data_IF_384719922306
#
_entry.id   IF_384719922306
#
_cell.length_a   1.000
_cell.length_b   1.000
_cell.length_c   1.000
_cell.angle_alpha   90.00
_cell.angle_beta   90.00
_cell.angle_gamma   90.00
#
_symmetry.space_group_name_H-M   'P 1'
#
loop_
_entity.id
_entity.type
_entity.pdbx_description
1 polymer ?
#
# COMPACT_ATOMS: atom_id res chain seq x y z
N UNK A 1 3.86 -16.16 24.41
CA UNK A 1 3.82 -17.25 23.32
C UNK A 1 4.75 -17.19 21.71
N UNK A 2 5.65 -15.75 22.11
CA UNK A 2 6.16 -15.21 20.91
C UNK A 2 7.25 -16.08 20.64
N UNK A 3 7.99 -16.36 21.81
CA UNK A 3 9.17 -16.82 21.63
C UNK A 3 9.28 -18.12 21.62
N UNK A 4 8.25 -18.77 21.48
CA UNK A 4 7.97 -20.30 20.78
C UNK A 4 8.06 -20.56 19.82
N UNK A 5 7.11 -19.64 18.86
CA UNK A 5 6.78 -20.20 17.85
C UNK A 5 8.43 -20.35 16.71
N UNK A 6 8.52 -20.90 15.75
CA UNK A 6 9.53 -21.39 14.82
C UNK A 6 9.24 -19.49 13.83
N UNK A 7 10.66 -18.93 14.00
CA UNK A 7 10.87 -17.62 13.16
C UNK A 7 9.70 -17.15 12.01
N UNK A 8 9.70 -17.95 11.40
CA UNK A 8 8.81 -18.20 9.91
C UNK A 8 7.32 -17.86 10.46
N UNK A 9 6.88 -18.77 11.37
CA UNK A 9 5.17 -18.28 11.51
C UNK A 9 5.41 -17.47 12.72
N UNK A 10 6.13 -17.09 13.41
CA UNK A 10 6.41 -15.72 14.37
C UNK A 10 6.06 -14.36 13.67
N UNK A 11 6.78 -13.95 12.62
CA UNK A 11 6.59 -13.16 11.45
C UNK A 11 5.12 -12.83 10.83
N UNK A 12 4.73 -14.25 10.97
CA UNK A 12 3.28 -14.21 10.02
C UNK A 12 2.08 -14.06 10.59
N UNK A 13 2.54 -14.70 12.32
CA UNK A 13 1.50 -14.53 13.53
C UNK A 13 1.66 -12.92 13.98
N UNK A 14 2.81 -12.09 13.78
CA UNK A 14 3.13 -10.44 14.00
C UNK A 14 1.82 -9.89 12.88
N UNK A 15 2.48 -10.53 11.64
CA UNK A 15 2.03 -9.52 10.66
C UNK A 15 0.27 -9.51 10.85
N UNK A 16 -0.41 -10.73 11.28
CA UNK A 16 -1.51 -11.04 11.50
C UNK A 16 -2.53 -10.31 12.39
N UNK A 17 -1.39 -10.31 13.62
CA UNK A 17 -2.06 -9.35 15.09
C UNK A 17 -1.82 -7.88 15.01
N UNK A 18 -0.94 -7.30 14.30
CA UNK A 18 -0.49 -6.25 13.29
C UNK A 18 -1.29 -5.90 12.68
N UNK A 19 -2.00 -6.30 11.61
CA UNK A 19 -3.09 -6.11 10.32
C UNK A 19 -4.61 -5.77 11.42
N UNK A 20 -4.57 -6.69 12.65
CA UNK A 20 -5.80 -6.39 13.35
C UNK A 20 -5.81 -4.88 14.04
N UNK A 21 -5.17 -4.76 14.43
CA UNK A 21 -4.60 -3.38 15.51
C UNK A 21 -4.89 -2.36 14.51
N UNK A 22 -3.88 -2.76 13.52
CA UNK A 22 -3.80 -1.07 12.26
C UNK A 22 -5.61 -0.59 11.96
N UNK A 23 -6.18 -2.14 12.04
CA UNK A 23 -7.36 -1.68 11.17
C UNK A 23 -8.69 -1.09 12.07
N UNK A 24 -8.10 -1.75 13.33
CA UNK A 24 -8.94 -0.78 14.74
C UNK A 24 -8.76 0.94 14.73
N UNK A 25 -7.08 1.08 14.79
CA UNK A 25 -6.72 1.97 14.81
C UNK A 25 -7.11 3.21 13.84
N UNK A 26 -7.20 2.82 12.02
CA UNK A 26 -6.99 3.06 11.24
C UNK A 26 -8.60 3.68 11.39
N UNK A 27 -9.91 3.11 11.52
CA UNK A 27 -10.95 3.48 11.53
C UNK A 27 -10.84 4.45 12.26
N UNK A 28 -10.68 4.67 13.41
CA UNK A 28 -10.70 5.69 14.44
C UNK A 28 -9.93 6.81 13.69
N UNK A 29 -9.41 6.90 13.02
CA UNK A 29 -8.17 8.07 12.53
C UNK A 29 -8.96 8.51 11.30
N UNK A 30 -9.61 7.55 10.19
CA UNK A 30 -10.47 8.21 9.35
C UNK A 30 -11.53 8.46 10.11
N UNK A 31 -12.45 8.37 11.14
CA UNK A 31 -13.19 9.23 11.51
C UNK A 31 -13.02 10.26 11.84
N UNK A 32 -11.88 10.70 12.22
CA UNK A 32 -11.59 11.69 13.10
C UNK A 32 -10.79 12.63 11.67
N UNK A 33 -11.17 12.37 10.38
CA UNK A 33 -10.19 12.77 9.10
C UNK A 33 -8.94 13.24 9.21
N UNK A 34 -7.86 12.45 9.92
CA UNK A 34 -6.75 11.78 10.17
C UNK A 34 -5.90 11.07 9.39
N UNK A 35 -6.15 12.06 7.45
CA UNK A 35 -5.86 10.87 6.54
C UNK A 35 -4.28 10.64 6.64
N UNK A 36 -3.33 11.74 7.15
CA UNK A 36 -2.33 11.58 7.06
C UNK A 36 -1.52 9.85 8.38
N UNK A 37 -2.29 10.52 9.44
CA UNK A 37 -2.41 9.49 10.42
C UNK A 37 -2.54 7.55 9.91
N UNK A 38 -3.96 7.76 8.98
CA UNK A 38 -4.83 6.89 8.46
C UNK A 38 -3.40 6.44 7.43
N UNK A 39 -2.73 7.07 6.53
CA UNK A 39 -1.85 6.91 5.34
C UNK A 39 -0.46 6.25 5.65
N UNK A 40 -0.13 6.59 7.06
CA UNK A 40 1.16 5.91 7.54
C UNK A 40 0.85 4.35 7.59
N UNK A 41 -0.20 4.16 8.53
CA UNK A 41 -0.69 2.66 9.34
C UNK A 41 -1.09 1.76 7.27
N UNK A 42 -1.43 2.65 6.31
CA UNK A 42 -1.22 1.87 4.87
C UNK A 42 0.21 1.71 4.64
N UNK A 43 0.75 2.26 4.72
CA UNK A 43 2.08 1.97 4.59
C UNK A 43 2.54 1.20 4.98
N UNK A 44 2.61 1.17 6.54
CA UNK A 44 3.26 -0.33 7.52
C UNK A 44 2.64 -1.16 6.87
N UNK A 45 1.24 -1.31 6.81
CA UNK A 45 0.55 -2.38 6.37
C UNK A 45 1.42 -3.28 4.88
N UNK A 46 1.40 -2.25 4.17
CA UNK A 46 2.30 -2.62 2.87
C UNK A 46 3.37 -3.03 3.35
N UNK A 47 4.28 -2.28 4.04
CA UNK A 47 6.02 -3.10 4.82
C UNK A 47 5.59 -4.50 4.89
N UNK A 48 4.67 -4.16 6.44
CA UNK A 48 4.19 -5.69 6.26
C UNK A 48 3.62 -6.77 6.67
N UNK A 49 3.11 -6.73 4.69
CA UNK A 49 2.80 -7.67 3.91
C UNK A 49 4.15 -8.34 3.26
N UNK A 50 5.14 -7.39 2.93
CA UNK A 50 6.26 -7.18 2.17
C UNK A 50 7.28 -8.41 3.15
N UNK A 51 7.88 -7.77 4.16
CA UNK A 51 8.42 -8.07 4.96
C UNK A 51 7.96 -9.44 5.83
N UNK A 52 7.29 -9.32 6.65
CA UNK A 52 6.62 -10.13 7.86
C UNK A 52 6.22 -11.26 7.18
N UNK A 53 5.11 -11.20 6.07
CA UNK A 53 4.23 -12.00 5.69
C UNK A 53 5.03 -12.76 4.54
N UNK A 54 5.53 -11.58 3.57
CA UNK A 54 6.69 -12.32 2.72
C UNK A 54 5.96 -12.48 0.97
N UNK A 55 4.84 -11.06 0.95
CA UNK A 55 4.06 -11.10 -0.40
C UNK A 55 4.48 -10.11 -1.41
N UNK A 56 3.94 -10.25 -2.57
CA UNK A 56 4.25 -9.08 -3.40
C UNK A 56 5.11 -9.55 -4.58
N UNK A 57 4.90 -9.47 -6.15
CA UNK A 57 5.97 -9.97 -6.76
C UNK A 57 7.19 -8.09 -6.83
N UNK A 58 8.33 -8.59 -7.18
CA UNK A 58 8.82 -7.30 -7.47
C UNK A 58 8.98 -6.21 -8.40
N UNK A 59 7.49 -6.04 -8.98
CA UNK A 59 6.67 -4.91 -9.78
C UNK A 59 6.12 -4.07 -8.63
N UNK A 60 5.64 -4.69 -8.30
CA UNK A 60 4.62 -4.20 -7.38
C UNK A 60 5.75 -3.93 -5.95
N UNK A 61 6.28 -4.50 -5.26
CA UNK A 61 7.37 -3.81 -4.51
C UNK A 61 7.72 -3.05 -4.29
N UNK A 62 8.49 -2.39 -5.77
CA UNK A 62 8.64 -1.85 -6.58
C UNK A 62 7.99 -0.61 -6.44
N UNK A 63 6.57 -0.39 -6.89
CA UNK A 63 5.66 0.20 -7.14
C UNK A 63 5.60 0.89 -4.98
N UNK A 64 5.46 0.13 -4.36
CA UNK A 64 5.53 0.23 -3.36
C UNK A 64 6.34 1.26 -2.22
N UNK A 65 7.48 1.23 -3.09
CA UNK A 65 8.73 1.83 -2.78
C UNK A 65 8.87 3.54 -3.49
N UNK A 66 8.36 3.68 -4.33
CA UNK A 66 7.75 4.56 -5.21
C UNK A 66 7.03 5.43 -4.93
N UNK A 67 6.21 5.06 -4.25
CA UNK A 67 4.70 5.24 -3.80
C UNK A 67 5.01 6.06 -2.48
N UNK A 68 6.00 4.99 -1.77
CA UNK A 68 6.47 5.53 0.24
C UNK A 68 7.76 7.06 -0.51
N UNK A 69 8.12 7.52 -0.66
CA UNK A 69 9.21 7.93 -1.75
C UNK A 69 8.13 9.24 -2.19
N UNK A 70 7.59 9.22 -2.80
CA UNK A 70 6.54 10.38 -3.24
C UNK A 70 5.99 11.18 -2.77
N UNK A 71 6.20 12.78 -2.72
CA UNK A 71 5.62 13.46 -1.70
C UNK A 71 3.50 13.95 -2.18
N UNK A 72 2.83 13.50 -1.28
CA UNK A 72 1.48 13.64 -1.50
C UNK A 72 0.82 12.31 -1.48
N UNK A 73 2.01 11.67 -1.25
CA UNK A 73 1.20 10.37 -1.14
C UNK A 73 0.69 9.75 0.10
N UNK A 74 0.02 10.13 1.28
CA UNK A 74 -0.38 9.50 2.41
C UNK A 74 -0.09 8.11 2.81
N UNK A 75 -0.59 7.40 1.99
CA UNK A 75 -0.22 5.86 2.11
C UNK A 75 -0.48 5.14 0.84
N UNK A 76 0.08 3.90 0.89
CA UNK A 76 -0.16 3.10 -0.25
C UNK A 76 0.51 1.68 0.08
N UNK A 77 -0.34 0.85 -0.84
CA UNK A 77 0.04 -0.79 -0.52
C UNK A 77 -0.44 -1.45 -1.94
N UNK A 78 -0.14 -2.27 -2.07
CA UNK A 78 -0.66 -3.58 -3.46
C UNK A 78 -2.38 -4.07 -2.58
N UNK A 79 -3.13 -4.20 -3.48
CA UNK A 79 -4.42 -5.08 -3.42
C UNK A 79 -3.66 -6.34 -3.36
N UNK A 80 -4.23 -6.76 -2.39
CA UNK A 80 -4.45 -8.59 -1.85
C UNK A 80 -3.38 -8.89 -1.76
N UNK A 81 -2.75 -10.25 -1.86
CA UNK A 81 -1.75 -10.67 -1.75
C UNK A 81 -0.64 -10.68 -2.61
N UNK A 82 -0.14 -9.73 -3.95
CA UNK A 82 0.79 -8.85 -4.26
C UNK A 82 1.12 -9.44 -5.15
N UNK A 83 0.96 -10.23 -5.94
CA UNK A 83 1.39 -11.29 -6.79
C UNK A 83 1.67 -11.01 -8.25
N UNK A 84 0.22 -10.25 -8.21
CA UNK A 84 -0.17 -9.79 -9.42
C UNK A 84 -1.24 -8.53 -9.35
N UNK A 85 -1.34 -7.52 -10.28
CA UNK A 85 -2.83 -6.98 -9.90
C UNK A 85 -2.33 -5.35 -10.20
N UNK A 86 -2.91 -4.49 -8.84
CA UNK A 86 -2.44 -2.89 -8.65
C UNK A 86 -1.81 -2.77 -7.49
N UNK A 87 -1.28 -1.84 -7.20
CA UNK A 87 -1.32 -0.43 -5.57
C UNK A 87 -2.43 0.26 -5.91
N UNK A 88 -2.65 0.45 -4.84
CA UNK A 88 -3.84 2.04 -4.12
C UNK A 88 -3.19 2.84 -3.44
N UNK A 89 -2.81 3.86 -3.63
CA UNK A 89 -2.58 4.75 -2.97
C UNK A 89 -3.89 6.14 -2.18
N UNK A 90 -3.51 6.36 -0.95
CA UNK A 90 -4.23 7.45 -0.75
C UNK A 90 -3.65 8.76 -0.83
N UNK A 91 -3.89 9.83 -1.96
CA UNK A 91 -3.15 10.71 -2.29
C UNK A 91 -3.77 12.32 -1.59
N UNK A 92 -2.69 13.04 -1.66
CA UNK A 92 -3.25 15.03 -1.80
C UNK A 92 -4.00 15.26 -3.32
N UNK A 93 -5.31 14.81 -3.18
CA UNK A 93 -5.79 15.83 -5.18
C UNK A 93 -5.00 16.95 -5.75
N UNK A 94 -4.72 17.48 -4.34
CA UNK A 94 -3.80 18.69 -5.76
C UNK A 94 -2.52 18.36 -6.54
N UNK A 95 -1.75 17.03 -5.33
CA UNK A 95 -0.77 16.47 -6.43
C UNK A 95 -1.21 15.56 -7.53
N UNK A 96 -2.05 15.95 -8.01
CA UNK A 96 -2.30 14.42 -8.84
C UNK A 96 -1.33 14.17 -9.69
N UNK A 97 -1.45 14.98 -10.58
CA UNK A 97 -0.94 15.55 -11.62
C UNK A 97 0.77 14.93 -11.88
N UNK A 98 1.51 15.71 -10.65
CA UNK A 98 2.72 15.73 -10.48
C UNK A 98 3.26 13.82 -9.89
N UNK A 99 2.36 13.45 -8.93
CA UNK A 99 2.01 11.87 -8.35
C UNK A 99 2.12 10.68 -10.03
N UNK A 100 1.55 10.91 -10.35
CA UNK A 100 1.11 10.72 -12.30
C UNK A 100 2.34 10.46 -12.31
N UNK A 101 2.89 11.93 -12.72
CA UNK A 101 4.22 12.31 -13.22
C UNK A 101 5.89 11.09 -12.63
N UNK A 102 5.77 11.48 -11.85
CA UNK A 102 6.81 10.78 -10.51
C UNK A 102 6.67 9.35 -10.92
N UNK A 103 5.71 8.82 -10.44
CA UNK A 103 4.95 7.53 -10.38
C UNK A 103 5.24 6.57 -11.58
N UNK A 104 4.83 7.01 -12.56
CA UNK A 104 4.72 6.19 -14.03
C UNK A 104 6.31 6.56 -14.50
N UNK A 105 7.38 7.65 -14.31
CA UNK A 105 8.67 7.92 -14.53
C UNK A 105 9.47 6.51 -13.81
N UNK A 106 9.22 6.55 -12.55
CA UNK A 106 10.39 5.54 -11.79
C UNK A 106 10.11 4.30 -12.29
N UNK A 107 8.92 3.83 -11.82
CA UNK A 107 8.35 2.41 -12.16
C UNK A 107 8.97 2.23 -13.68
N UNK A 108 8.32 2.96 -15.21
CA UNK A 108 8.70 2.52 -15.99
C UNK A 108 10.41 2.46 -16.34
N UNK A 109 10.95 3.18 -15.44
CA UNK A 109 12.48 3.49 -15.49
C UNK A 109 12.82 1.64 -14.43
N UNK A 110 12.67 1.61 -13.98
CA UNK A 110 12.74 -0.25 -13.31
C UNK A 110 12.26 -0.89 -14.05
N UNK A 111 11.15 -0.84 -15.10
CA UNK A 111 10.35 -2.04 -15.47
C UNK A 111 9.89 -1.48 -17.25
N UNK A 112 11.24 -1.30 -18.13
CA UNK A 112 11.07 -0.47 -19.09
C UNK A 112 9.88 -1.46 -19.96
N UNK A 113 10.06 -2.79 -19.96
CA UNK A 113 8.92 -3.33 -20.49
C UNK A 113 7.39 -3.83 -20.65
N UNK A 114 7.29 -2.83 -19.56
CA UNK A 114 5.64 -2.49 -18.84
C UNK A 114 5.48 -1.28 -19.57
N UNK A 115 6.30 -0.99 -20.59
CA UNK A 115 5.78 0.33 -21.37
C UNK A 115 4.74 0.01 -22.08
N UNK A 116 3.26 0.90 -22.02
CA UNK A 116 1.76 0.10 -22.72
C UNK A 116 1.20 -0.83 -22.26
N UNK A 117 1.89 -1.46 -20.85
CA UNK A 117 0.95 -2.63 -19.94
C UNK A 117 1.25 -1.95 -18.68
N UNK A 118 1.29 -1.05 -18.54
CA UNK A 118 1.20 -0.01 -17.15
C UNK A 118 -0.12 0.86 -16.85
N UNK A 119 -0.99 1.08 -16.23
CA UNK A 119 -2.21 2.29 -16.58
C UNK A 119 -2.54 2.69 -14.92
N UNK A 120 -2.16 4.26 -14.90
CA UNK A 120 -2.70 4.73 -13.60
C UNK A 120 -3.98 5.05 -13.89
N UNK A 121 -4.42 4.94 -12.59
CA UNK A 121 -6.04 5.42 -12.76
C UNK A 121 -6.51 6.56 -11.16
N UNK A 122 -6.66 7.79 -11.71
CA UNK A 122 -7.24 8.50 -9.96
C UNK A 122 -9.18 8.52 -10.12
N UNK A 123 -9.21 7.72 -8.73
CA UNK A 123 -10.42 7.38 -8.48
C UNK A 123 -11.19 8.15 -6.88
N UNK A 124 -12.40 8.50 -7.21
CA UNK A 124 -13.09 8.97 -6.04
C UNK A 124 -13.71 8.21 -5.31
N UNK A 125 -13.98 8.18 -3.93
CA UNK A 125 -14.24 7.32 -3.29
C UNK A 125 -15.88 7.43 -3.62
N UNK A 126 -16.73 6.69 -3.58
CA UNK A 126 -18.40 6.18 -4.04
C UNK A 126 -19.19 5.37 -2.94
N UNK A 127 -20.04 5.71 -3.01
CA UNK A 127 -21.28 4.70 -2.33
C UNK A 127 -21.18 3.18 -2.21
N UNK A 128 -21.23 2.72 -1.27
CA UNK A 128 -21.25 0.76 -1.35
C UNK A 128 -22.55 0.62 -2.39
N UNK A 129 -21.89 -1.04 -2.65
CA UNK A 129 -22.95 -1.35 -3.56
C UNK A 129 -24.45 -1.60 -2.22
N UNK A 130 -25.39 -1.09 -3.07
CA UNK A 130 -26.77 -0.93 -2.68
C UNK A 130 -27.56 -2.15 -3.39
N UNK A 131 -28.12 -3.43 -2.54
CA UNK A 131 -28.47 -4.25 -3.18
C UNK A 131 -29.69 -3.96 -3.15
#
# INVERSE_FOLDING_TARGET
YKDRLPELWRRRAEHYYSEFARAEKGAELWRKGDLEGYGRLVFESGESSIYSYECGCDELKKLYEIMADTDGIYGGRFSGAGFKGCCMALIDPDKAEDIEAKVTAEYLKAFPALEGKYSFHLCESADGVEL
#
